data_IF_494002576706
#
_entry.id   IF_494002576706
#
_cell.length_a   1.000
_cell.length_b   1.000
_cell.length_c   1.000
_cell.angle_alpha   90.00
_cell.angle_beta   90.00
_cell.angle_gamma   90.00
#
_symmetry.space_group_name_H-M   'P 1'
#
loop_
_entity.id
_entity.type
_entity.pdbx_description
1 polymer ?
#
# COMPACT_ATOMS: atom_id res chain seq x y z
N UNK A 1 -20.53 -27.39 13.44
CA UNK A 1 -21.00 -27.06 12.72
C UNK A 1 -21.91 -25.80 11.93
N UNK A 2 -22.77 -25.79 12.17
CA UNK A 2 -24.06 -24.76 11.95
C UNK A 2 -22.84 -23.16 12.01
N UNK A 3 -22.46 -23.24 13.43
CA UNK A 3 -21.39 -22.21 14.08
C UNK A 3 -20.29 -21.78 13.39
N UNK A 4 -19.52 -22.77 12.93
CA UNK A 4 -18.35 -22.56 11.85
C UNK A 4 -18.56 -21.67 10.95
N UNK A 5 -19.51 -22.11 9.96
CA UNK A 5 -20.19 -21.79 8.81
C UNK A 5 -20.28 -20.48 8.93
N UNK A 6 -21.61 -20.02 9.55
CA UNK A 6 -21.92 -18.72 10.65
C UNK A 6 -20.98 -17.73 10.81
N UNK A 7 -19.96 -18.46 11.33
CA UNK A 7 -18.43 -17.38 11.76
C UNK A 7 -17.48 -17.13 10.87
N UNK A 8 -17.72 -17.87 9.55
CA UNK A 8 -16.79 -18.32 8.37
C UNK A 8 -17.36 -16.94 7.33
N UNK A 9 -18.80 -16.67 7.37
CA UNK A 9 -19.83 -16.11 6.32
C UNK A 9 -19.75 -14.51 6.76
N UNK A 10 -19.77 -14.46 8.28
CA UNK A 10 -19.36 -13.52 8.73
C UNK A 10 -18.33 -12.46 8.86
N UNK A 11 -16.88 -13.24 8.97
CA UNK A 11 -15.83 -12.99 8.66
C UNK A 11 -14.99 -12.53 6.77
N UNK A 12 -16.17 -13.63 6.19
CA UNK A 12 -16.10 -13.14 4.92
C UNK A 12 -17.17 -11.58 4.33
N UNK A 13 -18.20 -11.90 4.58
CA UNK A 13 -18.92 -10.57 4.32
C UNK A 13 -18.07 -9.66 4.67
N UNK A 14 -17.51 -9.27 5.90
CA UNK A 14 -16.71 -8.30 7.15
C UNK A 14 -15.54 -8.10 6.18
N UNK A 15 -14.96 -9.30 5.58
CA UNK A 15 -13.97 -8.72 4.28
C UNK A 15 -14.03 -8.13 3.03
N UNK A 16 -15.10 -8.47 2.63
CA UNK A 16 -15.58 -8.19 1.43
C UNK A 16 -15.87 -6.29 1.31
N UNK A 17 -16.45 -6.17 2.74
CA UNK A 17 -17.42 -4.79 2.88
C UNK A 17 -15.90 -3.85 2.66
N UNK A 18 -15.08 -4.13 3.46
CA UNK A 18 -13.90 -3.65 4.28
C UNK A 18 -13.08 -3.66 2.74
N UNK A 19 -13.20 -4.08 1.86
CA UNK A 19 -12.09 -4.83 0.50
C UNK A 19 -12.78 -3.27 0.02
N UNK A 20 -14.02 -3.21 -0.18
CA UNK A 20 -14.49 -2.60 -1.24
C UNK A 20 -14.61 -0.88 -0.58
N UNK A 21 -14.67 -0.88 0.74
CA UNK A 21 -14.86 0.47 1.82
C UNK A 21 -12.53 0.89 0.96
N UNK A 22 -11.73 0.33 1.23
CA UNK A 22 -10.53 0.50 0.74
C UNK A 22 -10.31 1.00 -0.81
N UNK A 23 -10.64 0.36 -1.74
CA UNK A 23 -11.33 0.52 -2.54
C UNK A 23 -11.43 1.63 -2.81
N UNK A 24 -12.87 2.06 -2.63
CA UNK A 24 -13.24 3.26 -2.31
C UNK A 24 -12.27 4.70 -2.13
N UNK A 25 -12.36 4.15 -1.10
CA UNK A 25 -11.01 5.36 -0.06
C UNK A 25 -9.97 5.71 -0.93
N UNK A 26 -8.85 4.58 -1.52
CA UNK A 26 -7.98 4.39 -2.63
C UNK A 26 -8.22 5.01 -3.60
N UNK A 27 -9.71 5.34 -4.59
CA UNK A 27 -10.20 5.66 -5.96
C UNK A 27 -10.24 7.25 -5.19
N UNK A 28 -10.97 7.66 -4.37
CA UNK A 28 -11.29 8.88 -4.02
C UNK A 28 -10.14 9.82 -3.60
N UNK A 29 -8.99 9.34 -2.74
CA UNK A 29 -7.66 9.80 -2.48
C UNK A 29 -6.72 10.24 -3.66
N UNK A 30 -7.08 9.03 -4.79
CA UNK A 30 -6.22 9.26 -5.96
C UNK A 30 -6.86 10.71 -6.53
N UNK A 31 -8.10 10.53 -7.26
CA UNK A 31 -9.09 11.58 -7.46
C UNK A 31 -9.11 12.78 -6.93
N UNK A 32 -8.55 12.78 -5.64
CA UNK A 32 -8.45 14.29 -5.13
C UNK A 32 -7.08 14.85 -5.45
N UNK A 33 -5.98 13.97 -5.28
CA UNK A 33 -4.67 13.98 -5.51
C UNK A 33 -4.42 14.47 -7.08
N UNK A 34 -5.09 14.09 -8.03
CA UNK A 34 -4.68 14.41 -9.63
C UNK A 34 -5.77 15.98 -9.31
N UNK A 35 -7.18 15.91 -9.04
CA UNK A 35 -7.47 17.08 -9.07
C UNK A 35 -6.78 18.61 -8.35
N UNK A 36 -6.36 17.96 -7.33
CA UNK A 36 -5.13 19.28 -6.49
C UNK A 36 -4.55 19.81 -7.70
N UNK A 37 -3.63 18.59 -8.44
CA UNK A 37 -2.21 18.65 -9.09
C UNK A 37 -2.78 19.47 -10.06
N UNK A 38 -4.14 19.44 -11.18
CA UNK A 38 -4.39 19.94 -12.17
C UNK A 38 -4.83 21.35 -11.97
N UNK A 39 -5.57 21.72 -10.57
CA UNK A 39 -5.61 22.95 -10.50
C UNK A 39 -4.69 23.70 -10.14
N UNK A 40 -3.71 23.35 -9.04
CA UNK A 40 -2.27 24.17 -8.84
C UNK A 40 -1.94 24.53 -10.33
N UNK A 41 -1.76 23.48 -11.21
CA UNK A 41 -1.19 23.79 -12.57
C UNK A 41 -2.08 24.56 -13.24
N UNK A 42 -3.37 24.49 -13.13
CA UNK A 42 -3.92 25.76 -13.98
C UNK A 42 -3.98 27.08 -13.83
N UNK A 43 -3.62 27.47 -12.47
CA UNK A 43 -3.30 28.77 -11.76
C UNK A 43 -1.95 28.66 -11.80
N UNK A 44 -1.05 28.29 -12.48
CA UNK A 44 0.27 28.33 -12.17
C UNK A 44 0.83 30.01 -12.01
N UNK A 45 0.71 30.63 -13.27
CA UNK A 45 1.06 31.69 -13.33
C UNK A 45 0.64 32.69 -12.67
N UNK A 46 -0.44 32.12 -11.66
CA UNK A 46 -1.15 33.17 -10.42
C UNK A 46 -0.73 32.58 -9.15
N UNK A 47 0.43 31.97 -9.20
CA UNK A 47 0.67 31.25 -7.83
C UNK A 47 1.89 32.64 -7.22
N UNK A 48 2.64 33.15 -8.07
CA UNK A 48 3.25 34.33 -7.53
C UNK A 48 2.79 35.02 -6.90
N UNK A 49 1.66 35.27 -6.52
CA UNK A 49 0.70 36.30 -5.83
C UNK A 49 0.67 35.30 -4.32
N UNK A 50 0.57 34.78 -4.55
CA UNK A 50 1.39 33.83 -3.17
C UNK A 50 2.58 33.92 -2.10
N UNK A 51 3.36 34.28 -3.00
CA UNK A 51 4.65 34.52 -2.81
C UNK A 51 5.61 33.71 -2.44
N UNK A 52 5.70 33.53 -0.84
CA UNK A 52 6.52 32.43 0.06
C UNK A 52 5.51 31.13 0.14
N UNK A 53 4.16 31.31 -0.12
CA UNK A 53 3.42 30.71 0.82
C UNK A 53 2.78 29.51 -0.30
N UNK A 54 3.65 29.55 -1.77
CA UNK A 54 3.80 28.47 -2.61
C UNK A 54 4.43 27.75 -2.06
N UNK A 55 5.54 27.77 -1.54
CA UNK A 55 6.40 26.39 -0.97
C UNK A 55 5.39 25.35 0.11
N UNK A 56 4.41 26.02 0.63
CA UNK A 56 3.48 25.07 1.36
C UNK A 56 2.36 24.32 0.46
N UNK A 57 2.43 24.62 -0.99
CA UNK A 57 1.56 23.76 -2.12
C UNK A 57 1.81 22.37 -2.22
N UNK A 58 3.21 22.03 -1.74
CA UNK A 58 3.37 20.57 -1.50
C UNK A 58 2.82 19.84 -0.78
N UNK A 59 2.23 20.29 0.46
CA UNK A 59 2.26 19.46 2.03
C UNK A 59 1.21 18.95 1.82
N UNK A 60 -0.14 19.34 1.35
CA UNK A 60 -1.04 18.23 1.11
C UNK A 60 -1.21 17.11 0.28
N UNK A 61 -0.52 17.29 -0.95
CA UNK A 61 -0.26 15.97 -1.44
C UNK A 61 1.04 14.69 -0.62
N UNK A 62 1.45 15.60 -0.14
CA UNK A 62 2.85 14.84 0.96
C UNK A 62 1.57 14.19 1.79
N UNK A 63 0.77 14.45 2.59
CA UNK A 63 -0.29 14.29 3.50
C UNK A 63 -1.13 13.10 3.07
N UNK A 64 -1.71 13.39 1.36
CA UNK A 64 -2.20 12.24 0.88
C UNK A 64 -1.39 10.85 0.45
N UNK A 65 -0.19 11.03 0.12
CA UNK A 65 1.02 10.00 0.28
C UNK A 65 0.93 8.98 1.45
N UNK A 66 1.15 9.72 2.75
CA UNK A 66 1.08 9.24 4.20
C UNK A 66 0.17 8.48 4.72
N UNK A 67 -1.04 8.66 4.18
CA UNK A 67 -2.32 8.47 4.38
C UNK A 67 -2.52 7.33 3.24
N UNK A 68 -1.93 7.17 2.16
CA UNK A 68 -1.98 6.19 1.24
C UNK A 68 -1.48 5.13 1.63
N UNK A 69 0.29 5.59 1.77
CA UNK A 69 1.45 4.39 2.93
C UNK A 69 1.04 3.81 3.97
N UNK A 70 -0.11 4.40 4.88
CA UNK A 70 -0.65 3.89 6.03
C UNK A 70 -1.91 3.03 5.37
N UNK A 71 -2.73 3.02 4.46
CA UNK A 71 -3.59 2.26 3.78
C UNK A 71 -3.23 1.24 3.19
N UNK A 72 -2.27 0.98 2.33
CA UNK A 72 -1.28 0.06 1.65
C UNK A 72 -0.88 -1.13 3.53
N UNK A 73 -0.32 -0.56 4.19
CA UNK A 73 0.18 -1.16 5.36
C UNK A 73 -1.24 -1.88 5.83
N UNK A 74 -2.33 -1.12 6.05
CA UNK A 74 -3.57 -1.90 6.61
C UNK A 74 -4.07 -3.13 5.66
N UNK A 75 -3.87 -2.95 4.36
CA UNK A 75 -4.59 -3.68 3.41
C UNK A 75 -3.27 -4.98 3.41
N UNK A 76 -2.29 -4.99 4.13
CA UNK A 76 -0.98 -6.29 4.03
C UNK A 76 -1.15 -6.62 5.40
N UNK A 77 -1.36 -6.09 6.22
CA UNK A 77 -2.05 -6.70 7.20
C UNK A 77 -3.14 -7.50 7.56
N UNK A 78 -3.91 -7.22 6.83
CA UNK A 78 -5.48 -7.96 6.26
C UNK A 78 -5.27 -9.20 5.73
N UNK A 79 -3.99 -8.88 4.73
CA UNK A 79 -4.14 -10.20 3.47
C UNK A 79 -3.27 -11.18 4.95
N UNK A 80 -2.34 -10.82 5.30
CA UNK A 80 -1.74 -11.95 6.10
C UNK A 80 -2.97 -12.59 7.37
N UNK A 81 -3.91 -11.59 7.85
CA UNK A 81 -4.90 -12.31 8.29
C UNK A 81 -5.64 -13.35 7.98
N UNK A 82 -6.24 -13.07 6.51
CA UNK A 82 -6.87 -13.62 5.83
C UNK A 82 -6.15 -15.18 4.98
N UNK A 83 -4.71 -14.81 5.04
CA UNK A 83 -4.16 -16.46 5.06
C UNK A 83 -3.78 -17.29 5.86
N UNK A 84 -3.85 -16.98 6.96
CA UNK A 84 -4.10 -17.32 8.21
C UNK A 84 -5.22 -18.48 8.81
N UNK A 85 -6.45 -17.41 8.02
CA UNK A 85 -7.54 -17.69 8.21
C UNK A 85 -7.48 -19.25 7.32
N UNK A 86 -7.67 -18.58 5.83
CA UNK A 86 -7.70 -19.86 4.73
C UNK A 86 -6.73 -20.95 5.27
N UNK A 87 -5.50 -21.01 5.64
CA UNK A 87 -4.59 -22.07 5.96
C UNK A 87 -5.64 -22.84 7.24
N UNK A 88 -5.59 -22.55 8.59
CA UNK A 88 -6.98 -23.03 9.69
C UNK A 88 -7.80 -23.80 8.96
N UNK A 89 -8.83 -23.19 8.31
CA UNK A 89 -10.01 -23.69 7.56
C UNK A 89 -9.68 -24.86 6.55
N UNK A 90 -8.55 -24.82 5.14
CA UNK A 90 -7.88 -25.84 4.85
C UNK A 90 -7.55 -27.19 5.74
N UNK A 91 -6.82 -26.69 6.97
CA UNK A 91 -6.07 -28.04 7.56
C UNK A 91 -7.18 -28.59 7.99
N UNK A 92 -8.45 -27.92 8.68
CA UNK A 92 -9.56 -28.54 9.15
C UNK A 92 -11.03 -29.69 8.13
N UNK A 93 -10.35 -29.05 6.61
CA UNK A 93 -11.35 -29.76 5.35
C UNK A 93 -10.49 -31.09 5.08
N UNK A 94 -9.56 -31.69 5.86
CA UNK A 94 -8.77 -32.89 5.18
C UNK A 94 -10.01 -34.29 5.55
N UNK A 95 -11.15 -34.28 4.09
CA UNK A 95 -11.05 -34.92 3.88
C UNK A 95 -10.93 -35.58 2.55
N UNK A 96 -11.26 -36.79 1.98
CA UNK A 96 -10.66 -36.88 0.45
C UNK A 96 -10.48 -36.22 -0.80
N UNK A 97 -11.29 -35.21 -0.46
CA UNK A 97 -11.54 -34.10 -1.86
C UNK A 97 -10.58 -33.21 -1.82
N UNK A 98 -9.99 -33.00 -0.40
CA UNK A 98 -8.91 -32.34 -0.68
C UNK A 98 -7.67 -32.05 -1.46
N UNK A 99 -7.87 -32.97 -2.25
CA UNK A 99 -6.14 -33.10 -2.83
C UNK A 99 -6.58 -32.82 -4.52
N UNK A 100 -7.82 -32.53 -4.83
CA UNK A 100 -8.35 -31.52 -5.93
C UNK A 100 -8.35 -30.20 -6.31
N UNK A 101 -8.40 -29.45 -5.08
CA UNK A 101 -8.48 -27.85 -5.19
C UNK A 101 -6.76 -27.75 -4.70
N UNK A 102 -6.54 -26.88 -6.07
CA UNK A 102 -5.56 -25.85 -6.04
C UNK A 102 -5.10 -25.24 -5.56
N UNK A 103 -4.41 -25.09 -4.09
CA UNK A 103 -4.35 -24.31 -3.37
C UNK A 103 -3.55 -23.13 -3.50
N UNK A 104 -3.09 -23.29 -4.72
CA UNK A 104 -1.89 -22.09 -5.59
C UNK A 104 -2.92 -21.07 -5.98
N UNK A 105 -4.34 -21.03 -6.67
CA UNK A 105 -5.05 -20.43 -7.67
C UNK A 105 -6.17 -20.03 -6.79
N UNK A 106 -6.23 -20.51 -5.61
CA UNK A 106 -7.80 -20.12 -4.69
C UNK A 106 -7.31 -19.02 -3.64
N UNK A 107 -7.92 -17.93 -3.36
CA UNK A 107 -7.52 -17.18 -1.78
C UNK A 107 -6.36 -16.39 -2.32
N UNK A 108 -5.63 -15.99 -0.77
CA UNK A 108 -4.86 -14.69 -0.96
C UNK A 108 -3.67 -15.39 -1.36
N UNK A 109 -3.50 -16.38 -1.58
CA UNK A 109 -1.96 -16.91 -2.54
C UNK A 109 -2.05 -16.40 -4.13
N UNK A 110 -3.20 -16.42 -4.78
CA UNK A 110 -3.70 -15.44 -6.06
C UNK A 110 -3.24 -14.19 -5.82
N UNK A 111 -3.80 -13.47 -4.84
CA UNK A 111 -3.51 -12.19 -4.71
C UNK A 111 -2.22 -11.51 -4.44
N UNK A 112 -1.55 -12.42 -3.85
CA UNK A 112 0.16 -12.30 -3.47
C UNK A 112 0.35 -12.34 -4.86
N UNK A 113 0.42 -13.40 -5.55
CA UNK A 113 0.95 -13.47 -7.00
C UNK A 113 0.69 -12.22 -7.66
N UNK A 114 -0.22 -11.64 -7.88
CA UNK A 114 -0.78 -11.05 -8.46
C UNK A 114 -0.47 -9.65 -7.84
N UNK A 115 -0.38 -9.33 -6.20
CA UNK A 115 0.34 -7.78 -6.24
C UNK A 115 2.02 -7.76 -5.71
N UNK A 116 2.22 -8.88 -5.80
CA UNK A 116 3.95 -8.68 -5.30
C UNK A 116 5.15 -8.73 -6.98
N UNK A 117 5.49 -7.63 -6.79
CA UNK A 117 6.55 -7.34 -7.90
C UNK A 117 7.60 -8.41 -8.27
N UNK A 118 7.55 -9.19 -7.44
CA UNK A 118 8.81 -10.23 -7.73
C UNK A 118 8.10 -11.48 -8.02
N UNK A 119 6.63 -11.57 -7.69
CA UNK A 119 6.23 -12.96 -8.83
C UNK A 119 5.44 -13.02 -9.22
N UNK A 120 4.74 -11.52 -9.73
CA UNK A 120 3.68 -10.96 -10.83
C UNK A 120 4.11 -11.10 -12.30
N UNK A 121 3.47 -11.51 -12.96
CA UNK A 121 3.63 -11.44 -14.71
C UNK A 121 4.70 -10.24 -15.18
N UNK A 122 5.44 -10.70 -16.19
CA UNK A 122 6.62 -9.30 -16.67
C UNK A 122 5.37 -8.33 -17.11
N UNK A 123 4.54 -7.97 -17.91
CA UNK A 123 3.52 -7.33 -18.14
C UNK A 123 3.15 -6.37 -16.76
N UNK A 124 2.37 -7.11 -15.36
CA UNK A 124 1.91 -6.69 -14.72
C UNK A 124 2.89 -5.98 -13.69
N UNK A 125 4.10 -6.29 -13.70
CA UNK A 125 5.56 -5.62 -12.89
C UNK A 125 5.46 -4.15 -14.12
N UNK A 126 5.70 -4.30 -15.09
CA UNK A 126 5.36 -3.21 -15.39
C UNK A 126 4.63 -1.98 -15.18
N UNK A 127 3.57 -2.32 -15.25
CA UNK A 127 2.56 -1.86 -14.38
C UNK A 127 2.26 -1.09 -12.99
N UNK A 128 2.66 -1.77 -12.09
CA UNK A 128 3.20 -2.19 -11.10
C UNK A 128 4.23 -0.65 -11.10
N UNK A 129 5.65 -1.00 -11.42
CA UNK A 129 6.74 0.15 -11.78
C UNK A 129 5.89 1.58 -12.31
N UNK A 130 5.10 1.65 -13.67
CA UNK A 130 4.71 3.09 -13.99
C UNK A 130 3.82 3.68 -12.93
N UNK A 131 3.05 2.70 -12.25
CA UNK A 131 2.06 3.20 -11.59
C UNK A 131 3.12 3.96 -10.43
N UNK A 132 3.41 2.83 -9.65
CA UNK A 132 4.55 3.76 -8.31
C UNK A 132 5.84 4.55 -8.79
N UNK A 133 6.93 4.40 -9.69
CA UNK A 133 7.52 4.84 -10.14
C UNK A 133 7.09 6.09 -10.90
N UNK A 134 5.67 6.69 -11.42
CA UNK A 134 4.94 7.82 -11.98
C UNK A 134 4.42 8.17 -10.56
N UNK A 135 4.21 7.83 -9.88
CA UNK A 135 3.21 8.86 -8.39
C UNK A 135 4.77 9.22 -7.99
N UNK A 136 5.69 8.64 -7.60
CA UNK A 136 6.62 8.76 -7.08
C UNK A 136 7.75 10.09 -7.56
N UNK A 137 7.98 10.19 -8.99
CA UNK A 137 8.13 10.47 -10.29
C UNK A 137 7.28 12.53 -9.83
N UNK A 138 6.58 12.12 -10.29
CA UNK A 138 4.92 13.38 -9.84
C UNK A 138 5.34 13.98 -8.70
N UNK A 139 5.20 13.32 -7.50
CA UNK A 139 5.48 13.50 -6.57
C UNK A 139 6.60 15.04 -6.10
N UNK A 140 8.25 14.24 -6.12
CA UNK A 140 9.25 14.77 -6.39
C UNK A 140 9.50 15.98 -7.22
N UNK A 141 8.78 16.10 -8.18
CA UNK A 141 8.63 17.01 -9.98
C UNK A 141 7.70 17.90 -8.96
N UNK A 142 6.92 17.78 -8.82
CA UNK A 142 5.97 18.67 -7.81
C UNK A 142 6.48 19.37 -6.78
N UNK A 143 6.99 18.83 -5.45
CA UNK A 143 7.80 19.35 -4.43
C UNK A 143 9.22 20.52 -5.54
N UNK A 144 9.73 20.04 -6.09
CA UNK A 144 10.99 20.63 -6.70
C UNK A 144 10.30 21.65 -7.08
N UNK A 145 9.27 21.87 -8.22
CA UNK A 145 8.56 22.40 -8.99
C UNK A 145 7.91 24.07 -8.03
N UNK A 146 7.44 23.67 -7.23
CA UNK A 146 6.97 24.20 -6.18
C UNK A 146 8.00 25.09 -5.36
N UNK A 147 8.99 24.53 -4.95
CA UNK A 147 10.27 25.07 -4.52
C UNK A 147 11.18 26.18 -5.15
N UNK A 148 11.37 25.67 -6.42
CA UNK A 148 11.96 26.25 -7.44
C UNK A 148 11.27 27.76 -7.41
N UNK A 149 9.63 27.93 -7.73
CA UNK A 149 8.67 29.01 -8.30
C UNK A 149 8.93 29.68 -6.54
N UNK A 150 8.74 29.23 -5.39
CA UNK A 150 9.29 29.91 -4.11
C UNK A 150 10.33 30.54 -4.00
N UNK A 151 11.62 30.29 -4.21
CA UNK A 151 13.35 30.80 -4.44
C UNK A 151 13.13 31.91 -4.45
N UNK A 152 12.84 32.74 -5.39
CA UNK A 152 12.59 34.25 -5.43
C UNK A 152 12.48 35.09 -4.37
N UNK A 153 11.18 34.12 -3.62
CA UNK A 153 10.41 34.81 -2.60
C UNK A 153 11.22 34.64 -1.00
N UNK A 154 12.01 33.70 -1.13
CA UNK A 154 12.80 33.58 0.28
C UNK A 154 14.26 33.41 0.07
N UNK A 155 14.96 33.89 -0.78
CA UNK A 155 15.80 34.87 -0.56
C UNK A 155 17.28 33.92 0.16
N UNK A 156 16.98 32.54 0.44
CA UNK A 156 17.52 31.85 1.48
C UNK A 156 16.99 30.88 2.03
N UNK A 157 15.80 30.91 3.02
CA UNK A 157 15.14 30.41 3.86
C UNK A 157 14.21 28.78 2.63
N UNK A 158 14.66 29.31 1.50
CA UNK A 158 14.07 27.96 1.16
C UNK A 158 14.74 26.46 1.60
N UNK A 159 15.98 26.39 2.40
CA UNK A 159 16.76 25.28 2.78
C UNK A 159 15.51 24.94 4.00
N UNK A 160 14.80 25.40 4.46
CA UNK A 160 13.58 25.39 5.46
C UNK A 160 12.85 24.01 5.13
N UNK A 161 11.70 24.45 3.88
CA UNK A 161 10.72 24.38 3.23
C UNK A 161 11.50 22.47 2.30
N UNK A 162 12.62 22.57 2.42
CA UNK A 162 13.03 21.58 1.48
C UNK A 162 14.00 20.96 2.59
N UNK A 163 14.71 21.10 3.75
CA UNK A 163 14.47 19.89 4.73
C UNK A 163 13.51 19.62 5.39
N UNK A 164 12.59 20.13 5.37
CA UNK A 164 10.93 19.46 5.94
C UNK A 164 10.24 18.83 5.22
N UNK A 165 10.25 18.60 3.48
CA UNK A 165 10.25 18.05 2.68
C UNK A 165 10.70 17.13 2.79
N UNK A 166 12.10 17.12 3.08
CA UNK A 166 13.05 15.66 2.79
C UNK A 166 12.42 15.16 4.27
N UNK A 167 12.53 15.43 5.32
CA UNK A 167 12.17 14.97 6.78
C UNK A 167 10.93 14.26 6.65
N UNK A 168 9.69 14.71 5.52
CA UNK A 168 8.79 14.15 5.87
C UNK A 168 8.61 13.36 4.58
N UNK A 169 9.25 13.20 3.82
CA UNK A 169 9.40 11.64 2.86
C UNK A 169 10.15 10.73 3.60
N UNK A 170 10.94 10.59 4.23
CA UNK A 170 11.44 9.73 4.90
C UNK A 170 10.70 8.51 5.83
N UNK A 171 10.53 8.76 6.26
CA UNK A 171 8.90 8.09 7.24
C UNK A 171 7.78 7.53 6.37
N UNK A 172 7.19 8.36 5.13
CA UNK A 172 6.68 7.98 4.20
C UNK A 172 7.38 6.90 2.97
N UNK A 173 8.78 7.27 2.87
CA UNK A 173 9.23 6.06 1.91
C UNK A 173 9.73 4.35 3.24
N UNK A 174 9.83 5.06 4.23
CA UNK A 174 10.02 4.20 5.35
C UNK A 174 8.76 3.04 4.82
N UNK A 175 7.81 4.05 5.47
CA UNK A 175 6.55 3.13 5.64
C UNK A 175 6.13 2.32 4.09
N UNK A 176 6.43 2.95 3.08
CA UNK A 176 5.80 2.43 2.14
C UNK A 176 7.23 0.98 1.64
N UNK A 177 7.87 0.86 2.11
CA UNK A 177 9.01 0.06 2.10
C UNK A 177 8.58 -1.18 2.96
N UNK A 178 8.44 -0.43 4.02
CA UNK A 178 7.97 -1.31 5.27
C UNK A 178 6.61 -2.37 5.05
N UNK A 179 5.42 -2.16 4.36
CA UNK A 179 4.35 -2.04 3.54
C UNK A 179 4.74 -3.07 2.59
N UNK A 180 5.59 -2.60 1.10
CA UNK A 180 5.83 -3.89 0.13
C UNK A 180 6.55 -4.70 1.14
N UNK A 181 7.20 -4.90 1.59
CA UNK A 181 8.21 -6.05 2.53
C UNK A 181 7.32 -7.20 3.14
N UNK A 182 5.91 -6.37 3.35
CA UNK A 182 5.02 -7.22 4.10
C UNK A 182 4.24 -8.01 3.14
N UNK A 183 4.00 -7.53 2.03
CA UNK A 183 3.63 -8.62 0.74
C UNK A 183 4.30 -9.92 0.37
N UNK A 184 5.95 -10.44 1.46
CA UNK A 184 6.27 -11.28 1.14
C UNK A 184 6.49 -12.37 2.21
N UNK A 185 5.41 -13.27 2.20
CA UNK A 185 4.68 -14.40 2.69
C UNK A 185 5.84 -15.27 3.00
N UNK A 186 6.80 -15.52 2.26
CA UNK A 186 8.02 -16.58 2.38
C UNK A 186 8.21 -17.27 3.79
N UNK A 187 8.52 -15.75 4.95
CA UNK A 187 9.25 -16.30 5.99
C UNK A 187 7.55 -16.56 6.92
N UNK A 188 6.58 -16.39 6.79
CA UNK A 188 5.81 -16.69 7.53
C UNK A 188 5.70 -18.39 7.60
N UNK A 189 5.97 -19.06 6.59
CA UNK A 189 5.57 -20.80 6.58
C UNK A 189 6.97 -21.38 6.97
N UNK A 190 8.06 -20.94 7.14
CA UNK A 190 9.44 -22.10 7.44
C UNK A 190 9.73 -21.69 9.22
N UNK A 191 8.85 -21.04 9.86
CA UNK A 191 9.10 -20.78 11.04
C UNK A 191 8.46 -21.84 11.87
N UNK A 192 6.88 -22.55 11.38
CA UNK A 192 6.59 -23.52 12.45
C UNK A 192 6.86 -24.47 11.56
N UNK A 193 7.65 -24.93 11.03
CA UNK A 193 8.06 -26.53 10.46
C UNK A 193 8.98 -27.02 11.84
N UNK A 194 9.20 -25.96 12.19
CA UNK A 194 10.76 -26.37 13.02
C UNK A 194 10.37 -26.71 14.70
N UNK A 195 9.25 -26.47 14.64
CA UNK A 195 9.06 -26.90 15.90
C UNK A 195 8.04 -28.30 16.33
N UNK A 196 7.58 -28.71 15.03
CA UNK A 196 7.58 -30.16 15.31
C UNK A 196 7.86 -31.26 15.15
N UNK A 197 9.12 -31.66 15.51
CA UNK A 197 9.99 -32.13 14.88
C UNK A 197 10.53 -33.23 16.39
N UNK A 198 9.93 -32.85 17.45
CA UNK A 198 11.02 -33.52 19.04
C UNK A 198 9.60 -34.03 19.84
N UNK A 199 8.85 -34.85 19.78
CA UNK A 199 8.23 -35.60 20.65
C UNK A 199 8.99 -37.09 21.06
N UNK A 200 9.69 -37.24 21.68
CA UNK A 200 10.06 -38.55 22.27
C UNK A 200 8.96 -39.52 22.47
N UNK A 201 9.10 -40.56 22.01
CA UNK A 201 8.91 -41.92 21.55
C UNK A 201 9.48 -42.22 23.02
N UNK A 202 8.38 -42.84 24.24
CA UNK A 202 8.50 -43.54 25.20
C UNK A 202 6.88 -43.72 25.57
#
# INVERSE_FOLDING_TARGET
MSDDLGVLTAIYQSDRADRSTTLTVSLATMGAAVTYLVGTIAFYDKLDLLGWAISLLPFPLVCIAAFHAVLLNLAAVRARSILTLERALLDRMTGPDASSLDRGEIGVTASEKAGNLHTAHPAQRAAILIAYGGVGTIYLGYIGLMLVKAAPHLSGWIAVPAAGYASLLVPVALAWRHSTANFDFEHAGRGRRRGAGNAPRR
#
